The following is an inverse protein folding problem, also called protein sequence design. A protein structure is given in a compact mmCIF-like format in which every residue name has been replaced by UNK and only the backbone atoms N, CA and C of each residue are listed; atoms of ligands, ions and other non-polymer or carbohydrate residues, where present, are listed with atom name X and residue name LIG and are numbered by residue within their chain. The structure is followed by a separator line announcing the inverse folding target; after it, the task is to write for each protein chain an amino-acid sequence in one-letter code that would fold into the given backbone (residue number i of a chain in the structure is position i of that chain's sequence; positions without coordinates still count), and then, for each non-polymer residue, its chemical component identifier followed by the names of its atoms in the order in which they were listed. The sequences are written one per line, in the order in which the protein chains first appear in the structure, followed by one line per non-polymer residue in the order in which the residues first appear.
data_IF_899990517472
#
_entry.id   IF_899990517472
#
_cell.length_a   1.000
_cell.length_b   1.000
_cell.length_c   1.000
_cell.angle_alpha   90.00
_cell.angle_beta   90.00
_cell.angle_gamma   90.00
#
_symmetry.space_group_name_H-M   'P 1'
#
loop_
_entity.id
_entity.type
_entity.pdbx_description
1 polymer ?
#
# COMPACT_ATOMS: atom_id res chain seq x y z
N UNK A 1 -13.90 -3.52 2.96
CA UNK A 1 -12.86 -3.04 2.83
C UNK A 1 -13.45 -1.34 2.38
N UNK A 2 -12.80 -0.23 3.48
CA UNK A 2 -13.06 0.96 3.29
C UNK A 2 -11.70 1.65 2.70
N UNK A 3 -11.33 2.16 1.35
CA UNK A 3 -9.99 2.84 1.00
C UNK A 3 -9.21 1.74 0.95
N UNK A 4 -9.05 0.70 0.37
CA UNK A 4 -8.00 -0.15 -0.19
C UNK A 4 -6.82 0.64 -0.65
N UNK A 5 -5.78 0.31 -0.43
CA UNK A 5 -4.15 1.01 -0.64
C UNK A 5 -4.32 0.05 -2.29
N UNK A 6 -3.86 0.55 -3.44
CA UNK A 6 -4.03 0.32 -4.61
C UNK A 6 -2.64 -0.44 -4.63
N UNK A 7 -2.59 -1.81 -4.82
CA UNK A 7 -2.10 -2.77 -5.15
C UNK A 7 -0.98 -2.52 -6.51
N UNK A 8 -1.74 -3.39 -8.13
CA UNK A 8 -1.30 -2.75 -9.18
C UNK A 8 -2.40 -2.37 -10.38
N UNK A 9 -2.60 -2.20 -11.14
CA UNK A 9 -2.77 -1.85 -12.60
C UNK A 9 -2.21 -2.22 -13.39
N UNK A 10 -3.08 -2.89 -14.19
CA UNK A 10 -2.66 -3.04 -15.59
C UNK A 10 -3.71 -3.04 -16.73
N UNK A 11 -3.34 -1.96 -17.53
CA UNK A 11 -3.78 -1.57 -18.56
C UNK A 11 -3.51 -1.82 -19.53
N UNK A 12 -4.02 -2.81 -20.87
CA UNK A 12 -2.83 -4.08 -22.26
C UNK A 12 -1.76 -4.53 -21.55
N UNK A 13 -0.78 -4.31 -21.34
CA UNK A 13 0.73 -4.72 -20.99
C UNK A 13 1.05 -3.99 -20.63
N UNK A 14 0.81 -2.30 -19.77
CA UNK A 14 1.44 -2.02 -18.79
C UNK A 14 1.11 -2.19 -17.16
N UNK A 15 1.80 -2.56 -16.41
CA UNK A 15 1.41 -2.44 -15.11
C UNK A 15 1.75 -1.42 -14.29
N UNK A 16 1.28 -0.95 -13.65
CA UNK A 16 1.86 0.46 -12.57
C UNK A 16 1.35 0.26 -11.35
N UNK A 17 1.86 0.42 -10.51
CA UNK A 17 1.98 1.40 -8.87
C UNK A 17 1.72 2.25 -8.49
N UNK A 18 1.16 2.64 -7.63
CA UNK A 18 1.26 3.96 -7.21
C UNK A 18 1.29 4.16 -5.48
N UNK A 19 2.47 3.82 -4.47
CA UNK A 19 3.23 3.47 -3.32
C UNK A 19 2.75 5.16 -3.09
N UNK A 20 1.89 4.99 -1.71
CA UNK A 20 1.70 6.18 -0.87
C UNK A 20 2.05 6.38 0.22
N UNK A 21 3.32 7.14 1.13
CA UNK A 21 3.68 7.09 2.51
C UNK A 21 3.83 8.77 2.47
N UNK A 22 3.66 9.15 3.57
CA UNK A 22 3.68 10.98 4.43
C UNK A 22 2.36 11.30 3.65
N UNK A 23 1.94 11.46 5.02
CA UNK A 23 0.93 12.45 4.93
C UNK A 23 0.88 13.65 5.93
N UNK A 24 0.29 14.43 5.80
CA UNK A 24 0.42 15.98 6.79
C UNK A 24 -0.73 16.46 6.66
N UNK A 25 -1.34 17.02 7.84
CA UNK A 25 -3.11 17.31 8.08
C UNK A 25 -2.41 18.73 7.60
N UNK A 26 -4.04 19.31 6.62
CA UNK A 26 -3.99 20.65 5.70
C UNK A 26 -4.70 20.87 7.09
N UNK A 27 -3.86 22.07 7.24
CA UNK A 27 -4.33 23.31 8.83
C UNK A 27 -3.65 24.76 8.31
N UNK A 28 -4.07 25.73 9.01
CA UNK A 28 -4.08 27.22 8.48
C UNK A 28 -2.33 27.29 8.22
N UNK A 29 -1.61 26.70 9.03
CA UNK A 29 -0.19 26.74 8.79
C UNK A 29 0.70 25.74 8.43
N UNK A 30 0.16 24.71 7.76
CA UNK A 30 0.71 23.79 6.65
C UNK A 30 0.49 23.89 5.66
N UNK A 31 1.44 23.13 5.00
CA UNK A 31 1.85 23.32 3.38
C UNK A 31 1.99 21.95 2.86
N UNK A 32 1.74 21.97 1.26
CA UNK A 32 2.43 20.80 0.50
C UNK A 32 3.77 20.98 0.79
N UNK A 33 4.55 22.26 0.47
CA UNK A 33 6.06 21.87 0.79
C UNK A 33 6.36 21.55 2.15
N UNK A 34 5.72 21.77 3.30
CA UNK A 34 6.11 20.61 4.60
C UNK A 34 6.48 19.78 4.66
N UNK A 35 5.70 18.89 3.88
CA UNK A 35 5.31 17.41 3.50
C UNK A 35 6.51 17.17 2.52
N UNK A 36 6.50 18.08 1.46
CA UNK A 36 7.57 17.63 0.44
C UNK A 36 8.96 17.78 1.43
N UNK A 37 9.28 18.84 2.00
CA UNK A 37 10.64 18.58 2.46
C UNK A 37 10.89 18.00 3.78
N UNK A 38 10.15 17.30 4.07
CA UNK A 38 10.27 16.62 5.41
C UNK A 38 11.12 15.12 5.27
N UNK A 39 12.58 15.33 5.54
CA UNK A 39 13.60 14.67 5.46
C UNK A 39 12.66 12.74 6.02
N UNK A 40 12.64 13.04 7.24
CA UNK A 40 12.48 11.35 7.50
C UNK A 40 10.89 10.83 6.48
N UNK A 41 9.96 11.72 5.91
CA UNK A 41 8.97 11.26 4.83
C UNK A 41 9.25 10.74 3.37
N UNK A 42 10.46 12.05 3.10
CA UNK A 42 10.89 11.40 1.87
C UNK A 42 11.79 10.37 1.92
N UNK A 43 12.35 9.96 3.17
CA UNK A 43 13.29 8.75 3.45
C UNK A 43 12.54 7.10 3.70
N UNK A 44 11.33 7.55 3.99
CA UNK A 44 10.33 6.12 3.95
C UNK A 44 9.77 6.09 2.75
N UNK A 45 9.35 7.60 2.12
CA UNK A 45 9.11 7.20 0.56
C UNK A 45 9.79 6.28 -0.49
N UNK A 46 11.05 6.70 -0.07
CA UNK A 46 11.62 6.60 -1.24
C UNK A 46 12.15 5.11 -1.27
N UNK A 47 12.24 4.35 0.04
CA UNK A 47 12.52 2.97 0.65
C UNK A 47 11.56 2.64 0.03
N UNK A 48 10.00 2.82 0.05
CA UNK A 48 8.86 1.84 -0.61
C UNK A 48 8.90 2.66 -1.85
N UNK A 49 9.56 3.57 -2.78
CA UNK A 49 9.38 3.31 -3.99
C UNK A 49 10.38 1.87 -5.07
N UNK A 50 11.53 1.92 -3.69
CA UNK A 50 12.09 1.11 -3.81
C UNK A 50 12.00 0.01 -4.29
N UNK A 51 11.50 -0.16 -2.89
CA UNK A 51 10.82 -1.66 -3.06
C UNK A 51 9.79 -2.13 -4.02
N UNK A 52 8.85 -1.17 -4.68
CA UNK A 52 7.56 -1.90 -5.16
C UNK A 52 8.30 -1.65 -6.87
N UNK A 53 9.45 -0.83 -7.59
CA UNK A 53 10.14 -1.12 -8.72
C UNK A 53 11.02 -2.70 -8.62
N UNK A 54 11.87 -3.15 -7.69
CA UNK A 54 12.54 -4.42 -7.33
C UNK A 54 11.22 -5.30 -7.51
N UNK A 55 10.24 -4.98 -6.61
CA UNK A 55 8.96 -6.05 -6.96
C UNK A 55 8.25 -6.14 -8.60
N UNK A 56 8.14 -4.79 -8.99
CA UNK A 56 7.41 -4.52 -10.47
C UNK A 56 8.27 -5.51 -11.77
N UNK A 57 9.87 -5.13 -11.36
CA UNK A 57 11.04 -5.62 -11.57
C UNK A 57 10.86 -7.47 -12.38
N UNK A 58 10.07 -8.16 -11.76
CA UNK A 58 10.49 -9.44 -11.49
C UNK A 58 8.71 -9.67 -12.65
N UNK A 59 8.19 -9.16 -13.26
CA UNK A 59 7.12 -9.17 -14.42
C UNK A 59 7.13 -8.11 -15.30
N UNK A 60 7.72 -7.14 -15.33
CA UNK A 60 7.70 -6.05 -16.44
C UNK A 60 9.30 -5.40 -16.83
N UNK A 61 9.59 -5.04 -18.15
CA UNK A 61 10.64 -4.25 -17.63
C UNK A 61 10.53 -3.23 -18.85
N UNK A 62 11.16 -2.31 -19.26
CA UNK A 62 11.54 -1.39 -18.41
C UNK A 62 11.38 -0.86 -17.47
N UNK A 63 11.45 -0.90 -16.37
CA UNK A 63 10.39 -0.14 -15.00
C UNK A 63 11.14 1.22 -15.43
N UNK A 64 10.43 2.33 -14.48
CA UNK A 64 9.91 3.44 -14.68
C UNK A 64 9.28 4.50 -13.59
N UNK A 65 10.17 5.23 -12.48
CA UNK A 65 9.34 6.08 -11.95
C UNK A 65 8.88 7.55 -12.76
N UNK A 66 7.56 7.14 -13.10
CA UNK A 66 6.61 8.33 -14.29
C UNK A 66 6.70 9.43 -12.83
N UNK A 67 6.39 9.69 -12.21
CA UNK A 67 6.22 10.83 -11.13
C UNK A 67 6.83 10.34 -9.44
N UNK A 68 7.47 11.44 -8.72
CA UNK A 68 8.58 11.20 -8.00
C UNK A 68 7.99 12.05 -6.78
N UNK A 69 7.41 11.23 -5.63
CA UNK A 69 7.54 12.65 -4.22
C UNK A 69 6.17 13.27 -4.91
N UNK A 70 5.08 13.44 -5.50
CA UNK A 70 4.34 14.48 -5.62
C UNK A 70 3.69 14.10 -4.93
N UNK A 71 2.62 15.83 -4.91
CA UNK A 71 1.60 15.65 -3.19
C UNK A 71 0.23 15.87 -4.28
N UNK A 72 -0.44 15.24 -3.12
CA UNK A 72 -1.82 14.86 -3.12
C UNK A 72 -2.92 15.47 -2.31
N UNK A 73 -4.03 16.05 -2.74
CA UNK A 73 -4.83 17.05 -1.58
C UNK A 73 -5.91 16.12 -1.64
N UNK A 74 -5.82 15.34 -0.18
CA UNK A 74 -6.89 14.03 -0.22
C UNK A 74 -7.74 14.29 1.41
N UNK A 75 -9.29 14.21 0.62
CA UNK A 75 -10.50 14.63 1.65
C UNK A 75 -10.82 13.30 2.11
N UNK A 76 -11.05 13.43 3.85
CA UNK A 76 -11.32 12.24 4.90
C UNK A 76 -12.27 12.65 5.41
N UNK A 77 -13.04 11.80 5.90
CA UNK A 77 -14.10 11.93 7.10
C UNK A 77 -14.28 13.12 8.20
N UNK A 78 -12.65 13.28 8.53
CA UNK A 78 -12.77 14.10 9.77
C UNK A 78 -11.97 16.36 8.90
N UNK A 79 -11.64 15.95 7.63
CA UNK A 79 -10.85 16.86 6.39
C UNK A 79 -10.11 16.80 5.54
N UNK A 80 -8.93 16.91 5.70
CA UNK A 80 -8.28 17.27 4.44
C UNK A 80 -6.75 17.02 4.69
N UNK A 81 -5.76 16.14 4.07
CA UNK A 81 -4.70 16.07 4.18
C UNK A 81 -3.68 16.28 2.94
N UNK A 82 -2.58 16.10 3.24
CA UNK A 82 -1.60 16.07 1.79
C UNK A 82 -0.91 14.96 2.35
N UNK A 83 -0.68 14.30 0.66
CA UNK A 83 -0.61 12.70 0.66
C UNK A 83 0.80 12.76 -0.46
N UNK A 84 1.88 12.13 0.00
CA UNK A 84 3.06 12.17 -0.81
C UNK A 84 2.55 10.87 -1.55
N UNK A 85 2.79 10.86 -2.85
CA UNK A 85 2.29 10.19 -3.90
C UNK A 85 3.61 9.53 -4.66
N UNK A 86 3.81 8.24 -5.71
CA UNK A 86 4.81 8.54 -6.65
C UNK A 86 3.70 7.38 -7.68
N UNK A 87 4.24 7.39 -9.09
CA UNK A 87 3.87 6.50 -9.87
C UNK A 87 5.13 6.28 -10.62
N UNK A 88 4.91 4.24 -10.73
CA UNK A 88 6.02 3.70 -11.40
C UNK A 88 5.09 2.79 -12.15
N UNK A 89 6.04 2.36 -13.04
CA UNK A 89 4.94 1.63 -14.58
C UNK A 89 6.23 0.96 -15.25
N UNK A 90 5.84 -0.37 -15.89
CA UNK A 90 6.12 -0.67 -16.49
C UNK A 90 5.80 -2.20 -17.74
N UNK A 91 6.42 -2.34 -18.79
CA UNK A 91 6.21 -3.32 -19.92
C UNK A 91 5.61 -4.60 -19.05
N UNK A 92 4.82 -5.22 -19.35
CA UNK A 92 4.67 -6.69 -19.02
C UNK A 92 5.78 -7.41 -19.70
N UNK A 93 6.89 -8.32 -19.02
CA UNK A 93 7.36 -9.24 -19.82
C UNK A 93 6.62 -10.24 -20.91
N UNK A 94 6.52 -10.87 -22.21
CA UNK A 94 6.10 -11.01 -22.98
C UNK A 94 5.08 -12.19 -21.89
N UNK A 95 5.91 -13.38 -21.49
CA UNK A 95 5.96 -14.21 -21.12
C UNK A 95 4.61 -14.33 -20.24
N UNK A 96 4.32 -13.01 -19.25
CA UNK A 96 3.82 -12.93 -18.48
C UNK A 96 2.08 -12.11 -19.15
N UNK A 97 2.27 -11.57 -20.11
CA UNK A 97 1.05 -10.59 -20.71
C UNK A 97 -0.01 -11.75 -20.97
N UNK A 98 -1.41 -11.24 -20.44
CA UNK A 98 -2.53 -12.12 -19.90
C UNK A 98 -2.50 -13.13 -19.03
N UNK A 99 -1.36 -13.57 -18.56
CA UNK A 99 -1.08 -14.49 -17.05
C UNK A 99 -1.58 -13.39 -15.94
N UNK A 100 -2.20 -12.76 -15.44
CA UNK A 100 -2.86 -12.05 -14.42
C UNK A 100 -2.69 -12.32 -13.07
N UNK A 101 -2.89 -14.05 -12.77
CA UNK A 101 -2.75 -14.68 -11.49
C UNK A 101 -1.12 -14.80 -11.32
N UNK A 102 -0.25 -15.03 -12.77
CA UNK A 102 0.96 -15.78 -12.64
C UNK A 102 1.77 -14.30 -12.07
N UNK A 103 1.32 -12.95 -12.54
CA UNK A 103 1.78 -11.99 -12.46
C UNK A 103 1.49 -11.58 -10.41
N UNK A 104 0.24 -11.81 -10.34
CA UNK A 104 -0.26 -11.81 -8.78
C UNK A 104 0.49 -12.84 -7.90
N UNK A 105 0.76 -13.72 -8.27
CA UNK A 105 1.96 -14.89 -7.22
C UNK A 105 3.38 -14.56 -7.03
N UNK A 106 3.83 -14.20 -8.16
CA UNK A 106 5.27 -13.58 -8.16
C UNK A 106 5.37 -12.01 -7.44
N UNK A 107 4.34 -11.46 -7.56
CA UNK A 107 4.26 -9.92 -6.91
C UNK A 107 3.82 -10.27 -5.19
N UNK A 108 2.94 -11.39 -4.73
CA UNK A 108 2.55 -11.33 -3.48
C UNK A 108 3.92 -12.18 -2.76
N UNK A 109 3.82 -11.63 -1.36
CA UNK A 109 3.07 -10.69 -0.72
C UNK A 109 3.11 -9.21 -1.29
N UNK A 110 2.30 -8.72 -0.70
CA UNK A 110 2.20 -7.07 -1.38
C UNK A 110 3.38 -6.59 -0.25
N UNK A 111 4.68 -5.81 -1.20
CA UNK A 111 5.44 -5.12 -0.16
C UNK A 111 5.66 -3.87 0.72
N UNK A 112 4.24 -3.07 0.55
CA UNK A 112 4.02 -2.01 1.29
C UNK A 112 3.06 -2.44 2.67
N UNK A 113 3.25 -4.05 2.58
CA UNK A 113 2.52 -5.03 3.89
C UNK A 113 3.66 -5.50 4.74
N UNK A 114 4.56 -6.06 3.90
CA UNK A 114 5.26 -6.75 4.60
C UNK A 114 6.88 -6.35 4.83
N UNK A 115 6.91 -5.01 3.95
CA UNK A 115 8.19 -4.24 4.16
C UNK A 115 9.21 -5.22 3.80
N UNK A 116 10.63 -4.59 3.76
CA UNK A 116 11.94 -5.56 3.23
C UNK A 116 12.78 -5.52 4.43
N UNK A 117 13.66 -6.83 3.81
CA UNK A 117 13.73 -8.21 2.67
C UNK A 117 12.36 -8.85 3.51
N UNK A 118 11.22 -9.29 2.17
CA UNK A 118 10.15 -9.70 2.37
C UNK A 118 10.30 -11.16 3.24
N UNK A 119 10.68 -11.69 3.00
CA UNK A 119 10.77 -13.30 3.53
C UNK A 119 11.04 -13.27 5.11
N UNK A 120 12.09 -12.18 5.93
CA UNK A 120 12.61 -12.06 6.92
C UNK A 120 11.25 -11.33 7.95
N UNK A 121 10.87 -10.00 7.32
CA UNK A 121 9.59 -9.76 7.32
C UNK A 121 8.55 -10.52 7.82
N UNK A 122 7.90 -11.90 7.14
CA UNK A 122 7.06 -12.08 6.72
C UNK A 122 6.98 -13.35 8.05
N UNK A 123 8.08 -13.56 8.25
CA UNK A 123 8.34 -14.77 9.18
C UNK A 123 7.90 -14.00 10.97
N UNK A 124 8.94 -12.54 10.90
CA UNK A 124 8.71 -12.00 11.87
C UNK A 124 7.21 -11.74 12.38
N UNK A 125 6.23 -11.04 11.19
CA UNK A 125 5.22 -11.15 11.22
C UNK A 125 3.94 -12.46 11.86
N UNK A 126 4.47 -13.73 11.49
CA UNK A 126 4.02 -14.99 11.73
C UNK A 126 4.00 -15.13 13.29
N UNK A 127 5.61 -15.01 13.78
CA UNK A 127 5.85 -15.26 14.76
C UNK A 127 5.21 -14.30 16.09
N UNK A 128 5.44 -12.69 15.62
CA UNK A 128 4.49 -11.76 16.48
C UNK A 128 2.59 -12.14 16.85
N UNK A 129 2.30 -12.46 15.00
CA UNK A 129 1.19 -11.99 15.55
C UNK A 129 0.53 -13.14 16.29
N UNK A 130 0.98 -14.88 15.39
CA UNK A 130 0.21 -15.63 16.59
C UNK A 130 -0.94 -16.32 15.56
N UNK A 131 -0.96 -16.10 14.55
CA UNK A 131 -3.20 -15.94 13.93
C UNK A 131 -2.73 -15.67 12.58
N UNK A 132 -4.10 -16.28 12.08
CA UNK A 132 -4.15 -16.44 10.62
C UNK A 132 -5.39 -14.99 10.18
N UNK A 133 -4.31 -14.21 9.56
CA UNK A 133 -4.98 -13.18 8.76
C UNK A 133 -5.89 -13.42 7.96
N UNK A 134 -6.28 -14.43 7.31
CA UNK A 134 -6.87 -15.00 6.54
C UNK A 134 -7.50 -13.82 5.31
N UNK A 135 -8.50 -12.87 5.37
CA UNK A 135 -8.48 -12.16 4.04
C UNK A 135 -7.62 -10.73 4.04
N UNK A 136 -7.16 -10.74 5.26
CA UNK A 136 -6.71 -9.49 5.93
C UNK A 136 -5.66 -9.09 5.45
N UNK A 137 -5.21 -8.20 4.85
CA UNK A 137 -3.72 -7.71 3.85
C UNK A 137 -3.15 -8.58 2.32
N UNK A 138 -4.80 -9.30 2.34
CA UNK A 138 -4.77 -9.94 0.78
C UNK A 138 -5.18 -8.87 -0.21
N UNK A 139 -5.03 -9.69 -1.40
CA UNK A 139 -5.65 -8.52 -2.42
C UNK A 139 -7.13 -8.77 -3.48
N UNK A 140 -7.37 -7.65 -3.32
CA UNK A 140 -9.09 -7.94 -4.08
C UNK A 140 -8.75 -7.12 -5.29
N UNK A 141 -9.42 -7.40 -6.74
CA UNK A 141 -9.41 -7.01 -7.93
C UNK A 141 -10.46 -7.11 -8.83
N UNK A 142 -10.96 -6.21 -9.79
CA UNK A 142 -11.82 -6.36 -10.72
C UNK A 142 -10.81 -6.55 -11.76
N UNK A 143 -11.21 -7.06 -12.91
CA UNK A 143 -10.86 -7.54 -14.16
C UNK A 143 -12.25 -7.71 -15.13
N UNK A 144 -11.95 -6.77 -16.58
CA UNK A 144 -13.35 -6.82 -17.23
C UNK A 144 -12.78 -6.74 -18.73
N UNK A 145 -11.92 -7.97 -18.63
CA UNK A 145 -11.66 -8.48 -20.23
C UNK A 145 -10.46 -7.80 -20.58
N UNK A 146 -9.71 -6.89 -20.13
CA UNK A 146 -8.81 -6.48 -20.11
C UNK A 146 -7.63 -5.68 -19.61
N UNK A 147 -8.66 -4.68 -19.04
CA UNK A 147 -7.84 -3.95 -17.47
C UNK A 147 -7.66 -4.94 -16.54
N UNK A 148 -7.12 -4.50 -15.57
CA UNK A 148 -6.68 -5.62 -14.34
C UNK A 148 -6.90 -4.35 -12.67
N UNK A 149 -7.80 -4.13 -12.07
CA UNK A 149 -7.52 -2.93 -11.08
C UNK A 149 -7.39 -3.98 -9.87
N UNK A 150 -6.58 -3.73 -8.64
CA UNK A 150 -6.38 -4.44 -7.29
C UNK A 150 -5.92 -3.29 -6.27
N UNK A 151 -6.25 -4.15 -5.14
CA UNK A 151 -6.01 -3.52 -3.79
C UNK A 151 -5.73 -4.03 -2.82
N UNK A 152 -5.16 -3.44 -2.04
CA UNK A 152 -4.78 -4.66 -0.38
C UNK A 152 -6.29 -4.24 0.27
N UNK A 153 -6.29 -5.28 0.62
CA UNK A 153 -7.80 -6.04 1.65
C UNK A 153 -7.09 -4.70 2.81
N UNK A 154 -7.27 -3.79 3.43
CA UNK A 154 -6.87 -3.42 4.88
C UNK A 154 -8.32 -2.86 4.83
N UNK A 155 -8.26 -1.83 6.27
CA UNK A 155 -9.65 -1.46 7.11
C UNK A 155 -10.49 -1.90 6.38
N UNK A 156 -11.08 -3.44 6.75
CA UNK A 156 -12.33 -3.95 6.25
C UNK A 156 -12.99 -4.48 7.43
N UNK A 157 -14.21 -4.92 7.45
CA UNK A 157 -15.19 -5.47 8.09
C UNK A 157 -15.09 -7.33 7.93
N UNK A 158 -14.39 -8.29 8.85
CA UNK A 158 -14.74 -9.96 8.82
C UNK A 158 -16.12 -9.83 9.04
N UNK A 159 -17.19 -10.63 8.49
CA UNK A 159 -18.16 -11.47 9.12
C UNK A 159 -17.59 -12.71 9.17
N UNK A 160 -17.88 -12.52 10.78
CA UNK A 160 -17.80 -13.98 11.61
C UNK A 160 -19.14 -14.54 12.07
N UNK A 161 -19.04 -16.02 12.93
CA UNK A 161 -19.95 -16.85 13.41
C UNK A 161 -20.21 -15.74 14.52
N UNK A 162 -19.94 -15.06 15.28
CA UNK A 162 -20.23 -14.17 16.80
C UNK A 162 -20.09 -12.63 16.38
N UNK A 163 -19.78 -12.59 15.35
CA UNK A 163 -20.37 -10.91 14.85
C UNK A 163 -19.13 -10.48 13.88
N UNK A 164 -19.23 -9.27 13.69
CA UNK A 164 -18.11 -8.60 12.64
C UNK A 164 -17.23 -8.09 13.75
N UNK A 165 -16.10 -8.40 12.91
CA UNK A 165 -14.30 -8.20 13.29
C UNK A 165 -13.82 -6.90 12.68
N UNK A 166 -13.95 -5.71 12.70
CA UNK A 166 -12.85 -4.78 11.56
C UNK A 166 -11.53 -4.89 12.08
N UNK A 167 -10.84 -5.02 10.84
CA UNK A 167 -9.05 -5.83 10.98
C UNK A 167 -8.45 -4.20 10.39
N UNK A 168 -7.21 -3.73 11.37
CA UNK A 168 -6.68 -2.37 10.87
C UNK A 168 -5.29 -3.35 11.34
N UNK A 169 -4.60 -2.19 11.13
CA UNK A 169 -3.09 -2.40 11.17
C UNK A 169 -2.17 -1.01 10.71
N UNK A 170 -0.92 -1.49 11.26
CA UNK A 170 0.05 -0.23 11.19
C UNK A 170 1.80 -1.00 10.24
N UNK A 171 2.52 -0.15 10.05
CA UNK A 171 3.77 -0.38 9.88
C UNK A 171 4.68 -0.46 10.88
N UNK A 172 5.17 -1.04 11.25
CA UNK A 172 6.05 -1.40 12.35
C UNK A 172 7.44 -1.15 12.16
N UNK A 173 8.20 0.20 12.50
CA UNK A 173 9.71 -0.06 12.09
C UNK A 173 10.63 0.32 13.45
N UNK A 174 11.94 0.19 13.51
CA UNK A 174 13.37 0.02 14.56
C UNK A 174 12.77 1.78 15.30
N UNK A 175 12.49 2.85 14.77
CA UNK A 175 12.26 4.03 15.31
C UNK A 175 10.51 3.97 15.73
N UNK A 176 9.63 3.34 15.30
CA UNK A 176 8.17 3.01 16.33
C UNK A 176 8.40 3.31 17.62
N UNK A 177 7.14 4.30 17.82
CA UNK A 177 7.27 4.31 19.59
C UNK A 177 5.53 3.41 19.50
N UNK A 178 5.75 2.24 20.52
CA UNK A 178 4.56 1.60 20.83
C UNK A 178 3.48 2.30 20.80
N UNK A 179 3.03 3.25 21.69
CA UNK A 179 1.89 4.51 22.00
C UNK A 179 1.21 4.74 20.69
N UNK A 180 2.68 5.64 20.14
CA UNK A 180 2.20 6.21 18.68
C UNK A 180 1.38 5.26 17.70
N UNK A 181 1.93 4.16 18.17
CA UNK A 181 1.53 3.26 16.62
C UNK A 181 -0.40 2.30 17.26
N UNK A 182 0.01 2.45 18.49
CA UNK A 182 -1.34 1.73 18.99
C UNK A 182 -2.31 3.00 18.71
N UNK A 183 -2.19 4.14 19.07
CA UNK A 183 -3.13 5.89 19.12
C UNK A 183 -3.50 5.34 17.45
N UNK A 184 -2.00 5.94 16.66
CA UNK A 184 -2.54 5.49 15.12
C UNK A 184 -3.29 4.11 14.37
N UNK A 185 -3.42 3.29 15.03
CA UNK A 185 -4.20 1.76 14.95
C UNK A 185 -5.52 2.19 15.41
N UNK A 186 -6.25 2.91 16.48
CA UNK A 186 -6.82 3.05 16.82
C UNK A 186 -7.63 4.31 16.17
N UNK A 187 -7.22 4.91 15.53
CA UNK A 187 -7.98 6.73 14.87
C UNK A 187 -7.74 5.92 13.42
N UNK A 188 -7.25 5.03 13.04
CA UNK A 188 -7.66 4.16 11.54
C UNK A 188 -9.19 3.16 11.65
N UNK A 189 -9.21 3.15 12.83
CA UNK A 189 -10.63 2.20 13.10
C UNK A 189 -11.61 3.17 12.99
N UNK A 190 -12.10 3.56 11.75
CA UNK A 190 -13.35 4.32 11.38
C UNK A 190 -14.52 3.37 10.68
N UNK A 191 -16.17 3.88 10.33
CA UNK A 191 -16.95 3.41 9.77
C UNK A 191 -17.19 4.57 9.08
N UNK A 192 -16.99 4.74 7.33
CA UNK A 192 -17.59 5.53 6.59
C UNK A 192 -18.61 6.36 6.04
N UNK A 193 -19.41 6.34 7.25
CA UNK A 193 -21.19 6.18 7.39
C UNK A 193 -21.33 6.78 8.78
#
# INVERSE_FOLDING_TARGET
SFSPETFIRIDENIISSFPMKGTLEISSTSTASDLQNNPKEKAEHATIVDLIRNDLSKVASPIRVEKYQYIDRVKTNTGELWQMSSKISGELVPELQGKYGSILLELLPAGSITGAPKKATMQIIQEAEQYDRGFYTGIMGKFDGKSFNSGVMIRFIEQQSDGLVFKSGGGITVFSDVKKEYDELIQKVYLPF
#
